data_IF_065897522677
#
_entry.id   IF_065897522677
#
_cell.length_a   1.000
_cell.length_b   1.000
_cell.length_c   1.000
_cell.angle_alpha   90.00
_cell.angle_beta   90.00
_cell.angle_gamma   90.00
#
_symmetry.space_group_name_H-M   'P 1'
#
loop_
_entity.id
_entity.type
_entity.pdbx_description
1 polymer ?
#
# COMPACT_ATOMS: atom_id res chain seq x y z
N UNK A 1 11.15 -22.20 -22.22
CA UNK A 1 9.86 -22.52 -21.65
C UNK A 1 9.34 -21.75 -22.27
N UNK A 2 7.66 -21.60 -22.19
CA UNK A 2 6.98 -20.20 -23.01
C UNK A 2 6.95 -19.78 -21.21
N UNK A 3 6.51 -18.09 -21.48
CA UNK A 3 5.64 -17.72 -20.22
C UNK A 3 4.83 -17.97 -20.16
N UNK A 4 4.12 -17.83 -18.68
CA UNK A 4 3.09 -17.90 -18.21
C UNK A 4 2.12 -16.93 -18.39
N UNK A 5 2.65 -15.30 -18.20
CA UNK A 5 2.26 -14.52 -18.34
C UNK A 5 2.91 -13.72 -19.79
N UNK A 6 2.21 -13.20 -20.74
CA UNK A 6 3.36 -12.41 -21.56
C UNK A 6 2.23 -10.93 -21.90
N UNK A 7 3.02 -9.79 -21.43
CA UNK A 7 2.34 -8.46 -21.80
C UNK A 7 3.36 -7.82 -22.99
N UNK A 8 3.15 -7.25 -23.88
CA UNK A 8 3.58 -6.83 -25.09
C UNK A 8 2.49 -5.90 -25.29
N UNK A 9 3.64 -4.26 -25.30
CA UNK A 9 3.25 -2.98 -25.30
C UNK A 9 2.25 -2.68 -24.63
N UNK A 10 1.46 -3.33 -23.49
CA UNK A 10 0.19 -2.78 -23.35
C UNK A 10 -0.22 -0.82 -23.18
N UNK A 11 -0.65 -0.31 -23.92
CA UNK A 11 -1.46 0.51 -23.57
C UNK A 11 -2.66 0.49 -22.84
N UNK A 12 -3.51 1.23 -22.02
CA UNK A 12 -5.37 1.37 -21.98
C UNK A 12 -5.24 3.27 -21.78
N UNK A 13 -6.50 3.17 -22.77
CA UNK A 13 -7.34 4.46 -22.85
C UNK A 13 -8.63 4.39 -22.62
N UNK A 14 -8.94 5.28 -21.64
CA UNK A 14 -10.43 5.51 -20.83
C UNK A 14 -10.89 6.96 -21.72
N UNK A 15 -11.67 6.76 -22.68
CA UNK A 15 -12.08 8.16 -23.70
C UNK A 15 -13.23 8.80 -21.85
N UNK A 16 -12.84 10.13 -22.26
CA UNK A 16 -13.94 10.93 -20.95
C UNK A 16 -14.97 11.02 -22.07
N UNK A 17 -16.26 10.24 -21.90
CA UNK A 17 -17.63 10.68 -22.92
C UNK A 17 -18.68 11.07 -21.92
N UNK A 18 -18.60 12.45 -22.22
CA UNK A 18 -20.05 13.15 -20.42
C UNK A 18 -21.02 13.01 -21.32
N UNK A 19 -21.53 12.90 -22.99
CA UNK A 19 -22.91 12.94 -23.66
C UNK A 19 -23.41 11.67 -24.31
N UNK A 20 -24.02 10.77 -24.24
CA UNK A 20 -24.67 10.11 -24.56
C UNK A 20 -24.22 9.46 -26.34
N UNK A 21 -24.49 10.67 -27.25
CA UNK A 21 -23.71 10.69 -28.24
C UNK A 21 -22.37 10.67 -28.28
N UNK A 22 -21.54 10.76 -28.00
CA UNK A 22 -20.27 10.95 -27.52
C UNK A 22 -19.71 9.57 -27.22
N UNK A 23 -20.29 8.84 -27.00
CA UNK A 23 -20.53 7.62 -26.65
C UNK A 23 -20.16 6.47 -27.48
N UNK A 24 -21.22 7.09 -28.78
CA UNK A 24 -21.60 6.22 -30.52
C UNK A 24 -20.36 6.90 -31.01
N UNK A 25 -19.68 7.99 -31.50
CA UNK A 25 -19.21 8.37 -32.18
C UNK A 25 -17.29 7.84 -31.34
N UNK A 26 -17.04 7.77 -30.02
CA UNK A 26 -16.28 7.30 -29.38
C UNK A 26 -15.88 5.51 -29.88
N UNK A 27 -17.30 5.13 -30.05
CA UNK A 27 -17.10 3.65 -30.33
C UNK A 27 -16.73 3.60 -31.66
N UNK A 28 -17.45 4.44 -32.79
CA UNK A 28 -16.76 3.96 -34.18
C UNK A 28 -15.76 4.43 -34.64
N UNK A 29 -15.22 5.68 -33.22
CA UNK A 29 -13.77 5.81 -33.78
C UNK A 29 -12.89 4.88 -33.26
N UNK A 30 -13.00 3.93 -32.29
CA UNK A 30 -12.44 2.90 -31.85
C UNK A 30 -12.12 1.79 -32.88
N UNK A 31 -13.50 1.55 -33.67
CA UNK A 31 -13.64 0.50 -34.49
C UNK A 31 -12.73 0.72 -36.32
N UNK A 32 -12.90 2.16 -35.88
CA UNK A 32 -12.22 2.81 -36.99
C UNK A 32 -10.36 2.69 -36.44
N UNK A 33 -10.13 2.24 -35.95
CA UNK A 33 -8.71 2.41 -35.38
C UNK A 33 -8.00 3.74 -34.61
N UNK A 34 -8.99 4.83 -34.61
CA UNK A 34 -8.53 5.98 -34.51
C UNK A 34 -8.80 6.40 -32.54
N UNK A 35 -7.68 7.25 -32.28
CA UNK A 35 -8.17 7.74 -31.32
C UNK A 35 -9.45 8.17 -30.61
N UNK A 36 -10.01 7.51 -29.67
CA UNK A 36 -11.66 8.19 -29.36
C UNK A 36 -11.50 9.75 -28.45
N UNK A 37 -10.98 10.89 -28.94
CA UNK A 37 -11.44 12.36 -28.45
C UNK A 37 -10.68 12.07 -27.46
N UNK A 38 -11.29 13.33 -26.12
CA UNK A 38 -10.45 13.31 -25.00
C UNK A 38 -10.23 12.49 -23.88
N UNK A 39 -9.36 11.96 -23.42
CA UNK A 39 -9.20 10.79 -22.45
C UNK A 39 -8.17 10.68 -21.36
N UNK A 40 -7.79 9.66 -20.92
CA UNK A 40 -6.84 9.54 -20.07
C UNK A 40 -5.97 8.18 -20.14
N UNK A 41 -5.01 8.41 -20.41
CA UNK A 41 -4.19 7.32 -20.93
C UNK A 41 -3.66 6.42 -19.58
N UNK A 42 -4.05 5.39 -19.25
CA UNK A 42 -3.36 5.17 -17.83
C UNK A 42 -2.54 4.03 -17.84
N UNK A 43 -2.04 3.62 -19.04
CA UNK A 43 -1.12 2.38 -19.30
C UNK A 43 -0.14 2.59 -20.55
N UNK A 44 0.65 3.00 -20.85
CA UNK A 44 1.72 3.77 -21.50
C UNK A 44 2.63 2.53 -21.80
N UNK A 45 2.68 1.56 -22.68
CA UNK A 45 3.35 0.87 -23.57
C UNK A 45 4.36 -0.10 -22.62
N UNK A 46 3.56 -0.77 -21.17
CA UNK A 46 3.85 -1.64 -20.77
C UNK A 46 4.35 -3.24 -21.50
N UNK A 47 5.24 -3.82 -20.89
CA UNK A 47 5.60 -4.80 -21.22
C UNK A 47 6.28 -5.56 -19.88
N UNK A 48 6.43 -6.63 -20.10
CA UNK A 48 6.52 -7.91 -18.92
C UNK A 48 6.53 -8.86 -19.55
N UNK A 49 7.54 -10.38 -18.90
CA UNK A 49 6.89 -11.87 -18.75
C UNK A 49 6.97 -12.23 -17.57
N UNK A 50 6.57 -13.69 -17.18
CA UNK A 50 6.54 -13.85 -15.87
C UNK A 50 6.43 -15.46 -16.42
N UNK A 51 7.38 -16.14 -15.77
CA UNK A 51 8.11 -17.50 -16.34
C UNK A 51 6.94 -18.63 -14.97
N UNK A 52 6.64 -19.54 -15.44
CA UNK A 52 6.23 -20.37 -14.92
C UNK A 52 7.17 -20.85 -12.91
N UNK A 53 6.43 -20.71 -11.72
CA UNK A 53 6.96 -20.76 -10.81
C UNK A 53 7.90 -19.63 -10.35
N UNK A 54 7.39 -18.82 -10.86
CA UNK A 54 8.13 -16.80 -11.19
C UNK A 54 6.64 -16.63 -9.65
N UNK A 55 7.70 -15.85 -8.81
CA UNK A 55 6.48 -14.39 -7.96
C UNK A 55 7.15 -13.37 -8.53
N UNK A 56 6.02 -12.61 -8.52
CA UNK A 56 6.40 -10.95 -9.35
C UNK A 56 5.37 -10.38 -8.46
N UNK A 57 5.97 -9.17 -8.31
CA UNK A 57 5.41 -7.69 -7.53
C UNK A 57 5.54 -6.59 -8.82
N UNK A 58 4.19 -6.12 -8.44
CA UNK A 58 3.80 -4.57 -9.12
C UNK A 58 3.92 -3.73 -7.65
N UNK A 59 4.68 -2.70 -7.96
CA UNK A 59 4.62 -1.73 -7.52
C UNK A 59 4.62 -0.06 -7.55
N UNK A 60 4.09 0.82 -7.04
CA UNK A 60 3.81 1.93 -7.59
C UNK A 60 2.75 2.63 -7.17
N UNK A 61 2.78 4.47 -7.13
CA UNK A 61 1.81 5.08 -6.25
C UNK A 61 0.32 5.01 -6.64
N UNK A 62 -0.37 5.22 -5.99
CA UNK A 62 -1.97 5.30 -6.21
C UNK A 62 -1.97 6.23 -7.20
N UNK A 63 -3.27 5.81 -8.60
CA UNK A 63 -2.90 5.81 -9.78
C UNK A 63 -1.82 5.70 -10.69
N UNK A 64 -1.50 5.00 -10.85
CA UNK A 64 0.17 4.44 -11.40
C UNK A 64 -0.16 3.08 -12.31
N UNK A 65 -1.78 2.78 -12.44
CA UNK A 65 -2.00 1.69 -13.61
C UNK A 65 -1.90 0.49 -12.87
N UNK A 66 -1.89 0.29 -11.76
CA UNK A 66 -1.64 -1.01 -11.18
C UNK A 66 -2.68 -2.12 -11.32
N UNK A 67 -3.78 -1.52 -10.83
CA UNK A 67 -5.44 -2.05 -11.07
C UNK A 67 -5.77 -2.52 -12.38
N UNK A 68 -5.34 -1.66 -13.42
CA UNK A 68 -5.74 -1.48 -14.35
C UNK A 68 -4.99 -2.61 -15.28
N UNK A 69 -3.98 -2.61 -14.67
CA UNK A 69 -2.93 -3.74 -15.39
C UNK A 69 -3.71 -4.89 -14.78
N UNK A 70 -3.68 -5.04 -13.77
CA UNK A 70 -4.69 -6.48 -12.95
C UNK A 70 -5.51 -6.43 -13.89
N UNK A 71 -6.80 -5.81 -14.03
CA UNK A 71 -7.97 -6.43 -14.59
C UNK A 71 -7.86 -6.41 -16.49
N UNK A 72 -6.43 -6.07 -16.93
CA UNK A 72 -6.12 -6.69 -18.52
C UNK A 72 -6.23 -8.13 -17.73
N UNK A 73 -4.91 -8.24 -17.25
CA UNK A 73 -4.36 -9.92 -16.86
C UNK A 73 -5.54 -10.54 -16.58
N UNK A 74 -6.49 -10.52 -16.14
CA UNK A 74 -7.90 -11.35 -15.18
C UNK A 74 -9.01 -11.20 -16.88
N UNK A 75 -8.40 -10.88 -17.68
CA UNK A 75 -9.26 -10.32 -18.56
C UNK A 75 -10.36 -10.03 -18.76
N UNK A 76 -10.47 -8.93 -17.20
CA UNK A 76 -11.96 -8.41 -17.30
C UNK A 76 -12.14 -7.28 -18.11
N UNK A 77 -10.83 -6.09 -18.43
CA UNK A 77 -10.72 -5.46 -19.52
C UNK A 77 -10.03 -6.09 -20.79
N UNK A 78 -10.00 -5.25 -22.14
CA UNK A 78 -9.28 -5.55 -22.67
C UNK A 78 -8.42 -4.10 -22.83
N UNK A 79 -6.72 -4.59 -22.90
CA UNK A 79 -6.27 -3.43 -23.47
C UNK A 79 -6.56 -2.88 -25.11
N UNK A 80 -5.98 -1.12 -25.10
CA UNK A 80 -6.41 -0.93 -26.00
C UNK A 80 -5.43 -0.34 -27.07
N UNK A 81 -4.16 -1.28 -27.10
CA UNK A 81 -2.80 -1.10 -27.49
C UNK A 81 -2.03 -2.70 -26.77
N UNK A 82 -1.07 -3.56 -28.24
CA UNK A 82 -0.51 -4.17 -27.53
C UNK A 82 -1.15 -5.63 -27.26
N UNK A 83 -0.65 -6.41 -26.86
CA UNK A 83 -1.05 -8.35 -26.38
C UNK A 83 -0.85 -8.60 -24.81
N UNK A 84 -1.59 -9.29 -24.84
CA UNK A 84 -1.71 -9.82 -23.61
C UNK A 84 -1.86 -11.46 -23.09
N UNK A 85 -1.01 -12.55 -23.00
CA UNK A 85 -1.10 -13.67 -22.72
C UNK A 85 -1.23 -14.24 -21.77
N UNK A 86 -2.04 -15.06 -20.97
CA UNK A 86 -2.26 -15.70 -19.85
C UNK A 86 -2.16 -17.21 -20.31
N UNK A 87 -1.69 -17.86 -20.19
CA UNK A 87 -1.28 -19.67 -20.46
C UNK A 87 -1.70 -20.51 -18.83
N UNK A 88 -2.83 -19.74 -17.88
CA UNK A 88 -2.76 -20.49 -16.21
C UNK A 88 -4.11 -20.52 -15.94
N UNK A 89 -4.28 -21.63 -15.18
CA UNK A 89 -5.68 -21.33 -14.67
C UNK A 89 -5.22 -20.20 -13.42
N UNK A 90 -5.99 -19.21 -14.02
CA UNK A 90 -5.67 -18.12 -12.86
C UNK A 90 -7.02 -18.29 -12.13
N UNK A 91 -6.36 -18.14 -10.24
CA UNK A 91 -7.22 -17.28 -8.98
C UNK A 91 -6.96 -15.89 -9.20
N UNK A 92 -8.12 -15.15 -9.03
CA UNK A 92 -7.69 -13.71 -8.59
C UNK A 92 -8.21 -13.56 -6.94
N UNK A 93 -7.16 -12.62 -6.33
CA UNK A 93 -7.81 -11.70 -4.91
C UNK A 93 -8.42 -10.28 -5.22
N UNK A 94 -8.53 -10.53 -6.41
CA UNK A 94 -8.85 -8.95 -6.54
C UNK A 94 -10.36 -8.61 -5.71
N UNK A 95 -10.87 -9.13 -5.56
CA UNK A 95 -12.53 -8.35 -5.23
C UNK A 95 -12.94 -10.06 -3.95
N UNK A 96 -12.73 -10.35 -3.13
CA UNK A 96 -12.81 -11.83 -2.17
C UNK A 96 -14.12 -11.60 -2.08
N UNK A 97 -14.71 -10.92 -1.47
CA UNK A 97 -16.37 -11.00 -1.65
C UNK A 97 -16.94 -10.89 -2.35
N UNK A 98 -16.51 -9.97 -4.28
CA UNK A 98 -17.47 -10.31 -4.75
C UNK A 98 -17.90 -12.31 -5.54
N UNK A 99 -19.29 -11.96 -5.82
CA UNK A 99 -19.91 -12.95 -6.32
C UNK A 99 -20.68 -13.79 -5.19
N UNK A 100 -20.72 -13.18 -3.89
CA UNK A 100 -21.45 -13.97 -3.23
C UNK A 100 -22.64 -13.05 -3.16
N UNK A 101 -23.88 -14.49 -3.16
CA UNK A 101 -25.08 -13.79 -2.75
C UNK A 101 -25.88 -13.87 -1.42
N UNK A 102 -26.11 -12.46 -0.99
CA UNK A 102 -26.08 -12.58 0.30
C UNK A 102 -26.97 -13.38 1.05
N UNK A 103 -28.41 -13.41 0.14
CA UNK A 103 -29.62 -14.70 0.79
C UNK A 103 -29.11 -16.30 1.03
N UNK A 104 -27.87 -16.65 0.51
CA UNK A 104 -27.55 -17.77 -0.04
C UNK A 104 -26.60 -18.57 1.37
N UNK A 105 -26.86 -19.53 1.73
CA UNK A 105 -26.04 -20.06 2.24
C UNK A 105 -24.09 -20.43 2.04
N UNK A 106 -23.73 -20.34 3.37
CA UNK A 106 -22.15 -20.28 2.71
C UNK A 106 -22.27 -21.87 1.71
N UNK A 107 -22.49 -22.75 2.17
CA UNK A 107 -22.53 -23.75 1.30
C UNK A 107 -22.49 -23.87 -0.10
N UNK A 108 -23.80 -22.96 -0.61
CA UNK A 108 -24.72 -22.55 -1.97
C UNK A 108 -22.99 -21.37 -2.67
N UNK A 109 -22.91 -20.48 -1.51
CA UNK A 109 -21.93 -19.60 -2.10
C UNK A 109 -20.68 -20.28 -1.98
N UNK A 110 -19.80 -21.31 -1.92
CA UNK A 110 -19.13 -21.98 -1.83
C UNK A 110 -19.43 -22.60 -3.01
N UNK A 111 -20.09 -23.54 -3.32
CA UNK A 111 -20.44 -24.00 -4.41
C UNK A 111 -20.24 -23.24 -5.74
N UNK A 112 -21.34 -21.82 -6.13
CA UNK A 112 -21.18 -21.30 -6.85
C UNK A 112 -20.13 -21.03 -7.49
N UNK A 113 -19.11 -20.28 -6.40
CA UNK A 113 -17.71 -19.70 -6.49
C UNK A 113 -16.42 -20.81 -6.98
N UNK A 114 -16.68 -21.47 -6.28
CA UNK A 114 -15.92 -22.90 -6.93
C UNK A 114 -16.50 -23.45 -7.90
N UNK A 115 -17.73 -23.51 -8.72
CA UNK A 115 -17.86 -23.77 -9.89
C UNK A 115 -17.41 -22.67 -11.17
N UNK A 116 -17.25 -20.85 -10.49
CA UNK A 116 -16.58 -20.07 -11.22
C UNK A 116 -14.97 -19.90 -11.47
N UNK A 117 -14.66 -20.32 -10.43
CA UNK A 117 -13.37 -21.20 -10.35
C UNK A 117 -12.65 -22.47 -11.45
N UNK A 118 -13.69 -23.22 -12.11
CA UNK A 118 -13.42 -23.97 -12.68
C UNK A 118 -13.71 -25.65 -12.16
N UNK A 119 -13.62 -25.54 -10.41
CA UNK A 119 -13.81 -26.77 -9.69
C UNK A 119 -14.95 -27.81 -10.40
N UNK A 120 -14.72 -29.08 -10.53
CA UNK A 120 -16.13 -29.42 -10.52
C UNK A 120 -16.92 -29.80 -9.21
N UNK A 121 -17.96 -30.41 -9.61
CA UNK A 121 -18.77 -30.55 -8.02
C UNK A 121 -17.98 -31.93 -7.17
N UNK A 122 -17.62 -33.08 -7.95
CA UNK A 122 -16.95 -33.48 -6.99
C UNK A 122 -15.39 -33.21 -6.21
N UNK A 123 -14.76 -32.46 -7.20
CA UNK A 123 -13.89 -31.92 -6.47
C UNK A 123 -13.77 -31.04 -5.11
N UNK A 124 -15.02 -29.92 -5.47
CA UNK A 124 -15.44 -28.88 -4.38
C UNK A 124 -15.87 -29.95 -3.07
N UNK A 125 -16.48 -31.45 -3.27
CA UNK A 125 -17.12 -32.15 -2.20
C UNK A 125 -15.82 -33.08 -1.60
N UNK A 126 -15.05 -33.07 -2.34
CA UNK A 126 -13.66 -33.74 -1.24
C UNK A 126 -13.20 -32.47 -1.05
N UNK A 127 -13.51 -31.30 -0.97
CA UNK A 127 -12.59 -29.92 -0.25
C UNK A 127 -13.03 -29.28 0.53
N UNK A 128 -14.49 -29.20 0.70
CA UNK A 128 -15.21 -28.38 1.36
C UNK A 128 -15.40 -28.63 2.47
N UNK A 129 -14.47 -29.60 3.33
CA UNK A 129 -14.34 -29.88 4.81
C UNK A 129 -12.99 -28.86 5.59
N UNK A 130 -12.03 -29.17 3.82
CA UNK A 130 -11.10 -27.88 3.94
C UNK A 130 -10.97 -26.52 3.80
N UNK A 131 -11.95 -26.35 3.00
CA UNK A 131 -12.50 -24.85 2.61
C UNK A 131 -13.17 -24.38 3.98
N UNK A 132 -13.70 -25.05 4.71
CA UNK A 132 -14.63 -24.74 6.28
C UNK A 132 -13.49 -24.28 7.29
N UNK A 133 -12.93 -25.42 7.53
CA UNK A 133 -11.85 -25.30 8.10
C UNK A 133 -10.96 -24.09 7.79
N UNK A 134 -10.29 -23.80 6.94
CA UNK A 134 -9.28 -22.89 6.05
C UNK A 134 -10.22 -21.31 6.73
N UNK A 135 -11.85 -21.48 6.47
CA UNK A 135 -12.10 -20.14 6.15
C UNK A 135 -12.55 -19.88 7.90
N UNK A 136 -12.46 -21.12 8.73
CA UNK A 136 -12.35 -20.67 10.39
C UNK A 136 -13.60 -19.64 10.80
N UNK A 137 -15.04 -19.88 10.07
CA UNK A 137 -15.87 -19.20 9.92
C UNK A 137 -17.18 -19.90 11.59
N UNK A 138 -16.40 -21.11 12.34
CA UNK A 138 -17.39 -21.46 13.10
C UNK A 138 -18.98 -22.43 12.89
N UNK A 139 -19.71 -22.06 13.78
CA UNK A 139 -21.21 -22.82 13.11
C UNK A 139 -22.00 -22.00 12.51
N UNK A 140 -21.43 -20.56 11.56
CA UNK A 140 -22.43 -20.14 11.02
C UNK A 140 -22.61 -20.57 9.25
N UNK A 141 -22.05 -21.84 9.24
CA UNK A 141 -22.02 -22.38 8.13
C UNK A 141 -23.53 -22.47 7.19
N UNK A 142 -24.25 -23.01 7.78
CA UNK A 142 -25.48 -22.70 7.38
C UNK A 142 -26.46 -21.64 7.61
N UNK A 143 -25.97 -20.35 8.03
CA UNK A 143 -26.83 -18.88 7.82
C UNK A 143 -26.00 -18.43 6.41
N UNK A 144 -27.50 -17.31 6.09
CA UNK A 144 -27.33 -16.89 5.15
C UNK A 144 -26.02 -15.76 4.85
N UNK A 145 -25.02 -15.46 4.13
CA UNK A 145 -23.80 -14.75 4.24
C UNK A 145 -24.27 -13.30 4.50
N UNK A 146 -25.43 -12.58 4.45
CA UNK A 146 -25.71 -11.32 4.80
C UNK A 146 -25.72 -11.30 6.42
N UNK A 147 -25.75 -12.34 6.82
CA UNK A 147 -25.57 -11.95 8.42
C UNK A 147 -23.74 -12.28 8.91
N UNK A 148 -22.79 -12.44 7.65
CA UNK A 148 -21.34 -11.68 8.09
C UNK A 148 -20.81 -10.96 8.21
N UNK A 149 -19.75 -10.81 9.17
CA UNK A 149 -18.77 -9.64 9.24
C UNK A 149 -18.38 -9.98 7.71
N UNK A 150 -17.77 -8.29 7.20
CA UNK A 150 -16.96 -8.06 6.16
C UNK A 150 -15.79 -8.91 6.30
N UNK A 151 -14.83 -9.26 7.35
CA UNK A 151 -13.93 -10.12 7.64
C UNK A 151 -14.39 -12.05 7.18
N UNK A 152 -15.51 -12.16 7.33
CA UNK A 152 -15.62 -13.43 7.79
C UNK A 152 -16.20 -13.93 6.21
N UNK A 153 -16.37 -12.60 5.37
CA UNK A 153 -16.92 -13.47 3.88
C UNK A 153 -15.35 -12.93 3.53
N UNK A 154 -14.66 -12.13 3.95
CA UNK A 154 -12.86 -12.38 3.18
C UNK A 154 -12.39 -13.18 3.35
N UNK A 155 -12.42 -14.22 4.01
CA UNK A 155 -11.65 -15.42 4.78
C UNK A 155 -12.45 -16.69 4.14
N UNK A 156 -13.67 -16.64 3.40
CA UNK A 156 -14.14 -17.80 3.05
C UNK A 156 -13.97 -17.80 1.70
N UNK A 157 -13.85 -16.26 1.26
CA UNK A 157 -13.17 -15.81 -0.48
C UNK A 157 -12.24 -16.67 -0.37
N UNK A 158 -11.35 -16.19 0.26
CA UNK A 158 -9.99 -16.75 0.09
C UNK A 158 -9.43 -18.38 0.54
N UNK A 159 -10.83 -18.99 1.13
CA UNK A 159 -10.53 -20.16 1.31
C UNK A 159 -10.95 -21.24 0.00
N UNK A 160 -12.14 -20.61 -0.42
CA UNK A 160 -12.26 -21.27 -2.11
C UNK A 160 -11.33 -20.87 -2.91
N UNK A 161 -10.59 -19.96 -2.99
CA UNK A 161 -9.46 -19.52 -4.01
C UNK A 161 -8.31 -20.67 -3.50
N UNK A 162 -8.36 -20.60 -1.87
CA UNK A 162 -6.82 -21.61 -1.89
C UNK A 162 -7.25 -23.19 -2.60
N UNK A 163 -8.34 -23.24 -2.10
CA UNK A 163 -9.20 -24.96 -2.67
C UNK A 163 -8.91 -24.96 -4.35
N UNK A 164 -8.81 -23.82 -5.47
CA UNK A 164 -9.01 -24.24 -6.16
C UNK A 164 -7.85 -24.56 -7.25
N UNK A 165 -6.50 -24.86 -6.60
CA UNK A 165 -5.28 -24.92 -7.08
C UNK A 165 -5.21 -24.94 -8.38
N UNK A 166 -4.85 -23.30 -8.34
CA UNK A 166 -4.64 -22.11 -9.53
C UNK A 166 -2.89 -22.49 -9.85
N UNK A 167 -2.58 -22.32 -10.98
CA UNK A 167 -1.40 -22.17 -11.65
C UNK A 167 -0.92 -20.78 -11.17
N UNK A 168 -1.69 -19.79 -11.39
CA UNK A 168 -1.59 -18.46 -11.13
C UNK A 168 -2.09 -17.83 -10.24
N UNK A 169 -1.84 -17.32 -9.29
CA UNK A 169 -1.98 -16.43 -8.24
C UNK A 169 -2.15 -15.32 -8.01
N UNK A 170 -3.06 -13.95 -8.63
CA UNK A 170 -3.30 -12.52 -8.68
C UNK A 170 -4.05 -12.06 -7.23
N UNK A 171 -3.15 -11.21 -6.67
CA UNK A 171 -3.48 -10.34 -4.98
C UNK A 171 -3.28 -8.98 -5.69
N UNK A 172 -4.50 -8.75 -5.26
CA UNK A 172 -4.06 -6.99 -4.67
C UNK A 172 -4.27 -6.39 -3.77
N UNK A 173 -3.67 -5.93 -3.08
CA UNK A 173 -3.29 -5.59 -1.50
C UNK A 173 -4.22 -6.09 -0.36
N UNK A 174 -5.50 -6.97 -1.06
CA UNK A 174 -6.58 -7.54 -0.26
C UNK A 174 -5.72 -8.79 1.54
N UNK A 175 -4.32 -8.47 1.21
CA UNK A 175 -3.56 -9.48 1.70
C UNK A 175 -3.72 -9.00 3.41
N UNK A 176 -4.38 -7.50 3.64
CA UNK A 176 -4.01 -6.93 4.40
C UNK A 176 -5.54 -6.59 4.97
N UNK A 177 -6.63 -7.75 5.06
CA UNK A 177 -7.91 -7.96 5.39
C UNK A 177 -8.13 -9.01 6.17
N UNK A 178 -8.74 -8.96 7.07
CA UNK A 178 -8.97 -10.16 7.98
C UNK A 178 -8.38 -9.73 9.56
N UNK A 179 -8.28 -10.16 10.89
CA UNK A 179 -7.68 -10.22 11.35
C UNK A 179 -6.18 -10.91 11.47
N UNK A 180 -4.68 -10.20 12.38
CA UNK A 180 -3.74 -10.48 12.20
C UNK A 180 -3.62 -12.20 12.32
N UNK A 181 -4.10 -12.80 12.55
CA UNK A 181 -3.59 -14.47 12.71
C UNK A 181 -4.26 -14.93 11.25
N UNK A 182 -5.22 -14.39 10.71
CA UNK A 182 -5.68 -15.13 9.37
C UNK A 182 -4.81 -14.54 8.24
N UNK A 183 -4.42 -13.50 8.55
CA UNK A 183 -3.58 -12.63 7.25
C UNK A 183 -2.06 -13.72 8.03
N UNK A 184 -1.54 -13.84 8.50
CA UNK A 184 -0.59 -14.90 8.89
C UNK A 184 -0.63 -15.95 8.49
N UNK A 185 -2.00 -16.73 8.15
CA UNK A 185 -2.54 -18.21 7.96
C UNK A 185 -2.52 -18.02 5.91
N UNK A 186 -2.56 -16.38 5.91
CA UNK A 186 -2.90 -16.39 4.48
C UNK A 186 -1.36 -16.85 3.74
N UNK A 187 -0.38 -15.98 4.45
CA UNK A 187 0.97 -15.98 3.83
C UNK A 187 1.47 -16.66 4.03
N UNK A 188 1.25 -17.91 5.42
CA UNK A 188 1.99 -19.60 4.78
C UNK A 188 1.33 -19.94 3.96
N UNK A 189 0.07 -19.92 3.48
CA UNK A 189 -0.30 -20.77 2.22
C UNK A 189 -0.22 -19.96 1.32
N UNK A 190 0.71 -18.70 0.70
CA UNK A 190 0.90 -18.08 -0.34
C UNK A 190 2.44 -18.81 -0.42
N UNK A 191 3.30 -19.13 0.66
CA UNK A 191 4.66 -19.75 0.83
C UNK A 191 4.83 -21.09 0.58
N UNK A 192 3.70 -21.30 1.16
CA UNK A 192 3.80 -23.12 0.75
C UNK A 192 2.98 -23.31 -1.18
N UNK A 193 2.04 -22.39 -1.09
CA UNK A 193 1.72 -22.47 -2.97
C UNK A 193 3.45 -22.06 -3.68
N UNK A 194 4.06 -21.20 -3.41
CA UNK A 194 5.31 -20.69 -3.83
C UNK A 194 6.40 -22.18 -3.66
N UNK A 195 6.65 -22.72 -2.99
CA UNK A 195 7.51 -23.50 -2.36
C UNK A 195 6.60 -24.97 -3.55
N UNK A 196 5.70 -25.65 -4.21
CA UNK A 196 4.95 -26.28 -4.88
C UNK A 196 5.33 -25.84 -6.00
N UNK A 197 5.95 -24.60 -6.33
CA UNK A 197 6.41 -24.17 -8.08
C UNK A 197 5.30 -23.50 -8.47
N UNK A 198 4.35 -23.01 -8.39
CA UNK A 198 3.15 -22.40 -8.34
C UNK A 198 3.37 -20.95 -8.72
N UNK A 199 2.95 -19.77 -9.60
CA UNK A 199 3.35 -18.61 -9.83
C UNK A 199 2.60 -17.49 -8.88
N UNK A 200 3.11 -16.48 -8.51
CA UNK A 200 2.17 -15.42 -7.89
C UNK A 200 2.62 -14.25 -8.66
N UNK A 201 1.68 -13.23 -8.55
CA UNK A 201 1.56 -11.74 -9.23
C UNK A 201 1.15 -11.10 -8.15
N UNK A 202 1.48 -10.24 -7.62
CA UNK A 202 1.22 -9.43 -6.38
C UNK A 202 1.36 -7.67 -6.44
N UNK A 203 -0.16 -7.23 -6.29
CA UNK A 203 0.09 -5.81 -5.86
C UNK A 203 -0.09 -5.74 -4.65
N UNK A 204 0.81 -4.75 -4.10
CA UNK A 204 0.97 -4.41 -2.70
C UNK A 204 1.56 -3.23 -2.22
N UNK A 205 1.00 -2.33 -1.60
CA UNK A 205 1.93 -1.13 -0.61
C UNK A 205 3.01 -1.58 0.26
N UNK A 206 3.02 -2.61 0.81
CA UNK A 206 3.74 -3.35 2.00
C UNK A 206 4.98 -3.63 0.98
N UNK A 207 6.12 -3.34 1.00
CA UNK A 207 7.51 -3.28 0.55
C UNK A 207 8.09 -4.48 0.54
N UNK A 208 7.46 -4.77 2.28
CA UNK A 208 8.03 -5.58 3.10
C UNK A 208 7.45 -7.19 2.60
N UNK A 209 6.20 -7.51 2.43
CA UNK A 209 5.57 -8.39 1.58
C UNK A 209 6.26 -8.75 0.43
N UNK A 210 6.31 -7.91 -0.62
CA UNK A 210 6.89 -7.59 -1.77
C UNK A 210 8.04 -8.42 -1.63
N UNK A 211 8.75 -7.80 -1.14
CA UNK A 211 10.46 -8.24 -0.59
C UNK A 211 10.01 -9.95 0.02
N UNK A 212 9.43 -10.02 0.84
CA UNK A 212 9.38 -11.28 1.06
C UNK A 212 9.08 -12.47 0.46
N UNK A 213 7.87 -12.26 -0.44
CA UNK A 213 6.98 -13.35 -1.54
C UNK A 213 7.82 -13.09 -2.65
N UNK A 214 8.24 -11.93 -3.29
CA UNK A 214 8.22 -11.73 -4.75
C UNK A 214 9.47 -11.80 -4.97
N UNK A 215 10.01 -12.50 -6.05
CA UNK A 215 11.73 -12.29 -6.86
C UNK A 215 12.23 -11.58 -7.93
N UNK A 216 11.45 -11.27 -8.29
CA UNK A 216 11.59 -10.38 -9.23
C UNK A 216 9.64 -9.05 -9.10
N UNK A 217 9.96 -7.57 -9.43
CA UNK A 217 9.16 -6.90 -9.34
C UNK A 217 9.01 -5.83 -10.62
N UNK A 218 8.13 -5.22 -11.06
CA UNK A 218 8.03 -3.78 -12.08
C UNK A 218 7.70 -3.02 -11.19
N UNK A 219 8.59 -1.26 -11.12
CA UNK A 219 7.48 -0.17 -10.80
C UNK A 219 7.39 0.14 -12.11
N UNK A 220 5.79 0.88 -11.38
CA UNK A 220 5.18 1.47 -12.56
C UNK A 220 4.61 3.11 -11.77
N UNK A 221 5.11 3.64 -12.87
CA UNK A 221 5.15 5.16 -12.61
C UNK A 221 4.41 5.95 -13.37
N UNK A 222 3.42 6.78 -13.34
CA UNK A 222 2.67 7.36 -14.56
C UNK A 222 2.45 6.32 -15.37
N UNK A 223 1.56 5.11 -15.16
CA UNK A 223 1.22 4.37 -16.46
C UNK A 223 2.25 3.68 -16.98
N UNK A 224 3.53 3.64 -16.57
CA UNK A 224 4.59 3.57 -17.55
C UNK A 224 5.84 2.46 -16.90
N UNK A 225 6.53 1.64 -17.10
CA UNK A 225 7.53 0.88 -16.54
C UNK A 225 8.60 1.62 -16.22
N UNK A 226 9.11 2.15 -15.00
CA UNK A 226 10.29 2.70 -14.59
C UNK A 226 11.09 2.06 -14.26
N UNK A 227 11.18 0.95 -13.41
CA UNK A 227 12.09 0.25 -13.23
C UNK A 227 11.35 -1.55 -13.27
N UNK A 228 12.35 -2.59 -13.90
CA UNK A 228 12.00 -4.04 -14.00
C UNK A 228 12.93 -4.94 -13.54
N UNK A 229 12.91 -6.25 -13.04
CA UNK A 229 14.12 -6.88 -12.67
C UNK A 229 13.97 -7.09 -11.04
N UNK A 230 15.08 -7.45 -10.53
CA UNK A 230 15.11 -8.23 -9.40
C UNK A 230 14.35 -7.58 -8.32
N UNK A 231 13.44 -8.37 -7.28
CA UNK A 231 12.85 -7.39 -6.51
C UNK A 231 13.95 -6.06 -5.63
N UNK A 232 14.95 -6.43 -4.86
CA UNK A 232 15.43 -5.90 -4.02
C UNK A 232 15.68 -4.46 -5.07
N UNK A 233 16.42 -4.46 -5.73
CA UNK A 233 16.97 -3.19 -6.69
C UNK A 233 15.98 -2.01 -7.29
N UNK A 234 14.64 -2.82 -7.32
CA UNK A 234 13.11 -2.84 -7.87
C UNK A 234 12.69 -2.03 -6.44
N UNK A 235 12.55 -2.35 -5.98
CA UNK A 235 11.64 -1.74 -3.86
C UNK A 235 12.96 -0.87 -3.38
N UNK A 236 14.07 -0.93 -3.52
CA UNK A 236 14.76 0.10 -3.06
C UNK A 236 14.85 1.54 -3.88
N UNK A 237 14.78 1.52 -5.30
CA UNK A 237 15.05 2.45 -6.20
C UNK A 237 13.44 3.16 -6.25
N UNK A 238 11.91 2.38 -5.55
CA UNK A 238 10.86 3.20 -5.64
C UNK A 238 10.98 3.57 -3.94
N UNK A 239 11.60 3.51 -3.10
CA UNK A 239 11.54 4.02 -1.85
C UNK A 239 12.38 5.09 -1.79
N UNK A 240 13.54 4.97 -2.24
CA UNK A 240 14.56 6.62 -2.76
C UNK A 240 14.19 7.43 -3.25
N UNK A 241 13.21 7.26 -4.32
CA UNK A 241 12.43 7.79 -5.07
C UNK A 241 11.35 8.40 -4.16
N UNK A 242 10.54 7.91 -3.50
CA UNK A 242 9.38 8.33 -2.46
C UNK A 242 9.84 9.09 -1.26
N UNK A 243 11.13 8.79 -1.15
CA UNK A 243 11.69 9.77 -0.13
C UNK A 243 11.74 11.14 -0.42
N UNK A 244 12.53 11.03 -1.44
CA UNK A 244 12.76 12.66 -2.48
C UNK A 244 11.57 13.35 -2.61
N UNK A 245 10.54 12.79 -3.14
CA UNK A 245 9.41 13.23 -3.45
C UNK A 245 8.53 13.66 -2.30
N UNK A 246 8.47 12.96 -0.83
CA UNK A 246 8.39 13.34 0.11
C UNK A 246 8.96 14.83 0.68
N UNK A 247 10.39 14.54 -0.01
CA UNK A 247 11.64 15.36 0.95
C UNK A 247 11.10 16.95 0.02
N UNK A 248 10.83 16.54 -1.03
CA UNK A 248 10.49 17.95 -2.08
C UNK A 248 8.86 18.21 -1.70
N UNK A 249 8.08 17.81 -1.45
CA UNK A 249 6.61 18.40 -1.26
C UNK A 249 6.68 19.17 0.09
N UNK A 250 7.48 18.52 0.98
CA UNK A 250 7.69 19.72 2.45
C UNK A 250 8.66 20.31 2.12
N UNK A 251 8.97 20.52 1.46
CA UNK A 251 10.10 21.97 1.13
C UNK A 251 9.13 22.76 0.57
N UNK A 252 8.57 22.24 -0.23
CA UNK A 252 7.48 23.03 -1.62
C UNK A 252 6.29 23.70 -0.36
N UNK A 253 5.71 22.98 0.56
CA UNK A 253 4.66 23.33 1.57
C UNK A 253 5.27 24.02 2.60
N UNK A 254 6.92 24.39 2.93
CA UNK A 254 7.27 25.45 3.66
C UNK A 254 7.73 26.64 2.92
N UNK A 255 7.66 26.52 1.71
CA UNK A 255 7.87 27.70 0.57
C UNK A 255 6.57 28.25 0.83
N UNK A 256 5.33 27.57 0.37
CA UNK A 256 4.18 28.03 0.53
C UNK A 256 3.30 28.59 1.51
N UNK A 257 4.08 28.15 2.60
CA UNK A 257 3.12 28.49 4.14
C UNK A 257 4.05 30.13 4.45
N UNK A 258 4.52 31.06 3.65
CA UNK A 258 4.95 32.51 3.80
C UNK A 258 4.22 32.89 4.14
N UNK A 259 4.48 33.36 5.28
CA UNK A 259 4.74 34.76 6.71
C UNK A 259 2.97 35.01 6.96
N UNK A 260 2.85 34.83 7.95
CA UNK A 260 1.69 36.07 9.31
C UNK A 260 0.69 34.59 9.66
N UNK A 261 0.79 34.66 10.73
CA UNK A 261 -0.60 33.77 11.82
C UNK A 261 -0.84 32.75 11.95
N UNK A 262 0.50 32.33 12.28
CA UNK A 262 0.50 30.28 12.78
C UNK A 262 1.80 30.02 13.54
N UNK A 263 1.49 29.10 14.76
CA UNK A 263 2.10 28.84 15.43
C UNK A 263 3.72 28.03 14.39
N UNK A 264 4.66 28.38 14.32
CA UNK A 264 6.00 27.65 13.74
C UNK A 264 7.19 27.13 14.48
N UNK A 265 7.95 26.02 13.81
CA UNK A 265 9.08 25.28 14.73
C UNK A 265 10.10 26.81 13.74
N UNK A 266 10.37 27.21 14.52
CA UNK A 266 11.57 28.62 14.49
C UNK A 266 13.36 27.63 14.31
N UNK A 267 13.73 26.30 15.06
CA UNK A 267 14.41 25.59 14.67
C UNK A 267 14.31 24.29 15.79
N UNK A 268 15.21 22.83 15.29
CA UNK A 268 15.45 21.89 16.06
C UNK A 268 16.77 21.49 16.09
N UNK A 269 17.29 21.47 17.43
CA UNK A 269 18.48 21.15 17.08
C UNK A 269 18.58 19.98 18.24
N UNK A 270 19.43 18.88 17.75
CA UNK A 270 20.26 17.85 18.47
C UNK A 270 21.40 18.09 19.92
N UNK A 271 21.16 18.43 20.75
CA UNK A 271 22.15 18.94 21.75
C UNK A 271 23.33 17.96 21.90
N UNK A 272 24.67 18.28 21.05
CA UNK A 272 26.00 17.66 21.12
C UNK A 272 26.34 16.97 19.81
N UNK A 273 25.04 16.75 18.87
CA UNK A 273 25.39 16.34 17.70
C UNK A 273 24.95 17.65 16.57
N UNK A 274 25.53 16.96 15.20
CA UNK A 274 25.84 17.73 14.13
C UNK A 274 24.53 17.52 13.29
N UNK A 275 23.44 18.44 13.27
CA UNK A 275 22.31 18.67 12.50
C UNK A 275 22.30 18.01 10.82
N UNK A 276 23.33 18.03 10.43
CA UNK A 276 23.75 17.53 9.04
C UNK A 276 23.48 15.85 8.64
N UNK A 277 23.08 15.34 9.43
CA UNK A 277 23.34 13.65 9.77
C UNK A 277 24.32 12.98 9.56
N UNK A 278 24.09 11.72 10.34
CA UNK A 278 25.36 10.87 10.43
C UNK A 278 25.67 10.29 11.88
N UNK A 279 25.34 11.19 13.05
CA UNK A 279 25.89 10.70 14.21
C UNK A 279 25.12 9.68 14.23
N UNK A 280 26.25 8.53 15.39
CA UNK A 280 26.31 7.24 15.61
C UNK A 280 25.57 7.71 17.14
N UNK A 281 24.63 7.26 17.68
CA UNK A 281 23.96 7.14 18.98
C UNK A 281 24.23 5.68 19.74
N UNK A 282 25.21 5.44 20.60
CA UNK A 282 25.02 4.29 21.50
C UNK A 282 23.44 3.96 21.69
N UNK A 283 22.97 2.69 21.38
CA UNK A 283 22.09 2.38 22.41
C UNK A 283 22.00 2.15 23.98
N UNK A 284 20.69 2.68 24.25
CA UNK A 284 20.41 3.10 25.54
C UNK A 284 21.33 4.33 25.82
N UNK A 285 21.48 5.43 25.16
CA UNK A 285 22.44 6.58 25.28
C UNK A 285 20.96 7.45 25.37
N UNK A 286 21.78 8.72 26.08
CA UNK A 286 20.74 9.76 26.55
C UNK A 286 20.79 10.38 24.77
N UNK A 287 19.51 10.94 24.62
CA UNK A 287 19.26 11.78 23.39
C UNK A 287 18.26 13.24 23.96
N UNK A 288 19.22 14.18 23.73
CA UNK A 288 18.61 15.62 24.65
C UNK A 288 18.38 16.38 22.87
N UNK A 289 16.91 17.00 23.15
CA UNK A 289 16.52 18.00 21.46
C UNK A 289 16.46 19.35 22.16
N UNK A 290 17.09 20.44 21.69
CA UNK A 290 16.18 21.50 21.76
C UNK A 290 15.64 21.94 20.53
N UNK A 291 14.03 22.64 20.37
CA UNK A 291 13.25 22.57 20.06
C UNK A 291 12.37 24.48 20.41
N UNK A 292 12.83 25.20 19.11
CA UNK A 292 12.58 26.85 19.81
C UNK A 292 11.31 26.97 18.39
N UNK A 293 10.07 27.48 19.23
CA UNK A 293 8.60 27.55 19.05
C UNK A 293 8.49 29.26 18.43
N UNK A 294 7.75 29.51 17.22
CA UNK A 294 7.53 30.87 17.24
C UNK A 294 6.00 30.95 17.72
N UNK A 295 5.59 31.77 18.04
CA UNK A 295 3.97 31.95 18.27
C UNK A 295 3.54 33.51 17.55
N UNK A 296 2.82 33.49 17.47
CA UNK A 296 1.76 34.67 16.29
C UNK A 296 1.17 35.69 17.24
N UNK A 297 0.60 35.17 18.51
CA UNK A 297 -0.07 35.60 19.65
C UNK A 297 0.52 36.16 20.74
N UNK A 298 1.74 35.69 21.37
CA UNK A 298 2.46 35.52 22.36
C UNK A 298 2.17 34.76 23.13
N UNK A 299 1.34 33.42 22.95
CA UNK A 299 0.97 32.43 24.14
C UNK A 299 1.98 31.61 23.77
N UNK A 300 2.23 30.83 25.17
CA UNK A 300 3.20 29.77 24.87
C UNK A 300 2.54 28.41 23.76
N UNK A 301 3.21 28.05 22.85
CA UNK A 301 2.45 27.25 21.80
C UNK A 301 3.15 25.65 22.44
N UNK A 302 2.43 24.46 21.83
CA UNK A 302 2.77 23.45 22.83
C UNK A 302 3.70 22.58 21.82
N UNK A 303 4.78 22.22 22.24
CA UNK A 303 5.74 21.67 21.56
C UNK A 303 5.63 20.07 21.54
N UNK A 304 5.77 18.88 20.69
CA UNK A 304 5.52 17.85 20.43
C UNK A 304 6.85 17.59 19.59
N UNK A 305 7.57 16.57 20.50
CA UNK A 305 8.98 16.06 19.76
C UNK A 305 8.90 14.86 19.48
N UNK A 306 9.01 13.74 18.38
CA UNK A 306 9.02 12.74 18.44
C UNK A 306 10.23 11.93 17.42
N UNK A 307 10.55 10.54 17.52
CA UNK A 307 11.65 9.73 17.18
C UNK A 307 10.92 8.93 15.64
N UNK A 308 11.77 8.88 14.95
CA UNK A 308 10.51 8.25 13.52
C UNK A 308 11.87 7.20 13.34
N UNK A 309 11.47 6.50 12.75
CA UNK A 309 12.34 5.29 12.08
C UNK A 309 12.67 5.57 10.83
N UNK A 310 13.47 5.26 10.06
CA UNK A 310 13.63 5.65 8.19
C UNK A 310 12.59 5.50 7.65
N UNK A 311 11.65 4.45 7.91
CA UNK A 311 10.55 4.38 6.98
C UNK A 311 9.11 4.97 7.76
N UNK A 312 9.35 6.33 8.10
CA UNK A 312 8.16 7.02 8.65
C UNK A 312 7.57 6.09 10.30
N UNK A 313 8.37 4.85 10.86
CA UNK A 313 7.54 4.57 11.92
C UNK A 313 7.81 5.69 12.94
N UNK A 314 6.98 6.13 13.96
CA UNK A 314 6.95 6.44 15.22
C UNK A 314 7.10 5.72 15.92
N UNK A 315 8.51 5.97 16.45
CA UNK A 315 8.82 4.77 17.73
C UNK A 315 8.45 5.36 19.71
N UNK A 316 9.00 6.95 19.51
CA UNK A 316 8.65 7.73 20.56
C UNK A 316 8.04 9.00 20.31
N UNK A 317 7.63 9.78 21.04
CA UNK A 317 7.22 10.87 21.54
C UNK A 317 6.60 11.11 22.67
N UNK A 318 6.78 12.87 23.05
CA UNK A 318 6.32 13.48 24.19
C UNK A 318 5.64 15.16 23.72
N UNK A 319 4.88 14.96 24.84
CA UNK A 319 4.26 17.21 24.34
C UNK A 319 4.27 17.20 25.49
N UNK A 320 4.92 18.68 25.71
CA UNK A 320 5.03 19.54 26.85
C UNK A 320 4.01 19.78 27.72
N UNK A 321 2.38 19.60 27.00
CA UNK A 321 1.27 19.86 27.66
C UNK A 321 0.84 18.93 28.83
N UNK A 322 1.68 17.31 28.18
CA UNK A 322 1.19 16.19 29.15
C UNK A 322 2.30 16.19 30.09
N UNK A 323 3.64 16.34 30.39
CA UNK A 323 4.36 16.48 31.05
C UNK A 323 4.43 18.06 31.59
N UNK A 324 3.07 19.10 31.51
CA UNK A 324 3.26 20.20 32.44
C UNK A 324 4.53 21.09 32.02
N UNK A 325 5.70 21.09 31.55
CA UNK A 325 6.68 21.86 30.94
C UNK A 325 6.55 23.10 30.88
N UNK A 326 6.86 24.33 31.00
CA UNK A 326 7.05 25.75 30.96
C UNK A 326 7.87 25.90 30.05
N UNK A 327 8.02 26.70 29.14
CA UNK A 327 8.95 26.81 27.95
C UNK A 327 9.66 28.48 28.26
N UNK A 328 11.16 28.15 28.25
CA UNK A 328 11.96 29.60 28.26
C UNK A 328 11.61 30.19 27.45
N UNK A 329 11.50 31.58 27.89
CA UNK A 329 10.16 32.66 26.81
C UNK A 329 11.83 33.42 26.26
N UNK A 330 12.07 33.55 24.99
CA UNK A 330 12.87 34.25 24.74
C UNK A 330 12.19 35.48 23.73
N UNK A 331 13.38 36.39 23.52
CA UNK A 331 13.19 37.65 22.96
C UNK A 331 12.26 37.52 21.67
N UNK A 332 11.05 38.27 20.75
CA UNK A 332 10.44 38.09 19.50
C UNK A 332 9.12 37.32 19.76
N UNK A 333 8.61 36.61 20.60
CA UNK A 333 7.67 35.95 20.89
C UNK A 333 8.39 34.41 20.49
N UNK A 334 9.20 33.74 20.78
CA UNK A 334 10.10 32.50 20.57
C UNK A 334 10.00 32.02 22.35
N UNK A 335 9.62 30.46 21.78
CA UNK A 335 9.90 29.99 23.16
C UNK A 335 10.87 28.51 23.09
N UNK A 336 11.67 28.19 24.07
CA UNK A 336 12.64 27.25 23.63
C UNK A 336 12.26 26.24 25.11
N UNK A 337 11.85 24.87 24.20
CA UNK A 337 12.04 23.68 25.25
C UNK A 337 12.82 22.87 24.67
N UNK A 338 13.50 22.35 25.82
CA UNK A 338 14.71 21.05 25.96
C UNK A 338 14.08 20.08 26.66
N UNK A 339 13.88 18.48 25.59
CA UNK A 339 13.49 17.65 25.64
C UNK A 339 14.87 16.67 25.90
N UNK A 340 14.82 15.56 26.66
CA UNK A 340 15.68 14.75 27.19
C UNK A 340 15.10 13.33 27.28
N UNK A 341 15.70 12.50 26.69
CA UNK A 341 14.97 11.15 26.38
C UNK A 341 16.35 10.47 26.95
N UNK A 342 15.65 9.71 28.23
CA UNK A 342 16.63 8.94 28.87
C UNK A 342 17.04 7.61 28.69
N UNK A 343 18.32 7.25 28.25
CA UNK A 343 18.51 5.87 27.74
C UNK A 343 17.42 5.11 26.95
N UNK A 344 17.35 5.79 25.72
CA UNK A 344 16.65 5.72 24.79
C UNK A 344 17.00 3.87 23.84
N UNK A 345 16.14 2.77 24.16
CA UNK A 345 16.37 1.88 23.93
C UNK A 345 16.30 1.11 22.57
N UNK A 346 17.11 2.24 21.21
CA UNK A 346 16.84 1.72 20.19
C UNK A 346 17.01 0.74 19.50
N UNK A 347 16.80 0.16 18.84
CA UNK A 347 17.43 -1.08 18.15
C UNK A 347 18.28 -0.46 16.92
N UNK A 348 19.51 -1.35 16.62
CA UNK A 348 20.17 -0.92 15.51
C UNK A 348 19.55 -0.07 14.29
N UNK A 349 19.79 0.70 13.70
CA UNK A 349 19.08 1.60 12.36
C UNK A 349 19.07 2.74 12.27
N UNK A 350 18.85 3.85 11.23
CA UNK A 350 19.09 4.86 10.96
C UNK A 350 17.27 5.45 11.68
N UNK A 351 17.55 6.92 12.23
CA UNK A 351 15.98 7.55 13.31
C UNK A 351 16.36 9.07 12.66
N UNK A 352 15.02 9.68 13.04
CA UNK A 352 15.32 11.52 12.47
C UNK A 352 14.27 11.64 13.76
N UNK A 353 14.71 12.51 14.11
CA UNK A 353 13.76 13.36 15.50
C UNK A 353 12.70 14.56 14.74
N UNK A 354 12.17 14.53 14.89
CA UNK A 354 10.81 15.56 14.29
C UNK A 354 10.69 17.14 15.51
N UNK A 355 10.32 17.56 15.02
CA UNK A 355 9.65 18.67 16.40
C UNK A 355 8.33 19.38 15.58
N UNK A 356 7.50 19.79 16.38
CA UNK A 356 6.17 19.96 15.93
C UNK A 356 5.32 21.27 16.76
N UNK A 357 4.66 22.11 16.26
CA UNK A 357 4.12 23.17 17.01
C UNK A 357 2.94 23.18 16.79
N UNK A 358 2.03 23.02 18.39
CA UNK A 358 0.87 22.64 18.00
C UNK A 358 0.53 24.29 18.69
N UNK A 359 -1.21 24.39 18.93
CA UNK A 359 -1.95 25.77 19.45
C UNK A 359 -1.33 25.50 21.08
N UNK A 360 -2.10 26.63 21.93
CA UNK A 360 -1.75 26.37 23.39
C UNK A 360 -2.61 25.21 24.00
N UNK A 361 -3.45 25.03 23.33
CA UNK A 361 -5.06 24.10 23.60
C UNK A 361 -3.93 22.55 23.29
N UNK A 362 -3.20 22.41 22.66
CA UNK A 362 -2.83 20.99 21.98
C UNK A 362 -3.87 20.28 21.42
N UNK A 363 -4.13 20.78 20.57
CA UNK A 363 -5.35 20.41 19.44
C UNK A 363 -5.20 20.53 18.15
N UNK A 364 -4.22 21.39 17.96
CA UNK A 364 -4.09 21.39 16.10
C UNK A 364 -2.78 21.95 15.90
N UNK A 365 -1.81 21.24 15.46
CA UNK A 365 -0.84 21.02 14.70
C UNK A 365 -0.71 22.11 13.30
N UNK A 366 0.23 22.99 13.74
CA UNK A 366 0.40 23.73 12.44
C UNK A 366 1.67 23.48 11.83
N UNK A 367 3.01 23.17 12.76
CA UNK A 367 3.92 22.77 11.69
C UNK A 367 5.06 21.92 12.10
N UNK A 368 5.90 21.68 11.33
CA UNK A 368 6.53 20.06 11.40
C UNK A 368 7.81 20.50 10.92
N UNK A 369 8.78 20.43 11.62
CA UNK A 369 9.88 20.33 10.94
C UNK A 369 11.28 19.00 11.52
#
# INVERSE_FOLDING_TARGET
MKPLVRVEGVSKFYPRVHRPGERLRAFAALLAGRTAGEGAEVLHDVSLEVMPGQSFGIIGENGAGKSTLLKILTGVISPSRGRVEVNARVAALLELGAGFQPEFSVIDNVRMKSALLGMSSKQLDRKLDEILEFADIGDYVYEPVKHYSSGMVVRLGFAVVAASDPELLITDEVLAVGDESFQKKCIRWIEQFLDQGNTLLMVSHSMYLVQKLCRQAIWLQDGRTRKLGDVFPVTQSYLAWHEEKNAAERRHRRSLQGTSGHYRVHSLSLVGHANDGGDVLPSNSDLEAELVLASPDGRAPVALVGVMRADGTPVYGVASDYDKVQPEVLEDGLYRYRIRFERMPLLPGTYSVRGHAMDPEGLRLFDTH
#
